data_IF_633626231853
#
_entry.id   IF_633626231853
#
_cell.length_a   1.000
_cell.length_b   1.000
_cell.length_c   1.000
_cell.angle_alpha   90.00
_cell.angle_beta   90.00
_cell.angle_gamma   90.00
#
_symmetry.space_group_name_H-M   'P 1'
#
loop_
_entity.id
_entity.type
_entity.pdbx_description
1 polymer ?
#
# COMPACT_ATOMS: atom_id res chain seq x y z
N UNK A 1 -6.52 1.00 15.87
CA UNK A 1 -5.95 0.97 16.43
C UNK A 1 -4.33 0.64 16.02
N UNK A 2 -4.06 -0.43 15.23
CA UNK A 2 -2.68 -0.55 14.49
C UNK A 2 -2.35 0.16 13.88
N UNK A 3 -3.48 0.46 12.86
CA UNK A 3 -2.45 1.69 11.63
C UNK A 3 -1.62 2.91 12.30
N UNK A 4 -2.95 3.65 13.58
CA UNK A 4 -1.96 4.82 13.92
C UNK A 4 -1.10 4.58 14.71
N UNK A 5 -0.53 3.28 15.11
CA UNK A 5 0.51 2.91 15.41
C UNK A 5 1.81 2.90 14.43
N UNK A 6 1.72 2.25 13.47
CA UNK A 6 2.58 2.12 12.32
C UNK A 6 3.08 3.57 11.68
N UNK A 7 1.55 4.40 11.70
CA UNK A 7 1.98 6.07 11.24
C UNK A 7 2.86 6.72 12.51
N UNK A 8 2.40 6.94 13.79
CA UNK A 8 3.14 7.18 14.62
C UNK A 8 4.37 6.93 14.86
N UNK A 9 4.91 5.73 14.59
CA UNK A 9 5.97 4.82 14.57
C UNK A 9 7.01 5.02 13.67
N UNK A 10 6.43 5.03 11.99
CA UNK A 10 7.00 5.68 11.36
C UNK A 10 7.21 6.78 11.24
N UNK A 11 6.93 8.25 11.48
CA UNK A 11 7.18 9.25 11.69
C UNK A 11 8.10 9.80 13.05
N UNK A 12 7.95 9.34 13.76
CA UNK A 12 9.10 9.37 14.89
C UNK A 12 10.15 8.58 14.73
N UNK A 13 10.26 7.25 13.78
CA UNK A 13 11.55 6.93 13.07
C UNK A 13 12.16 7.52 12.21
N UNK A 14 11.55 8.28 11.00
CA UNK A 14 11.79 9.65 10.16
C UNK A 14 12.20 10.38 10.89
N UNK A 15 11.61 10.97 12.17
CA UNK A 15 12.08 12.15 13.00
C UNK A 15 13.77 11.87 13.80
N UNK A 16 13.59 10.56 14.45
CA UNK A 16 14.86 10.00 14.45
C UNK A 16 15.83 10.08 14.03
N UNK A 17 15.91 9.55 12.68
CA UNK A 17 16.70 10.17 11.77
C UNK A 17 17.22 11.31 11.74
N UNK A 18 16.22 12.29 10.92
CA UNK A 18 16.50 13.82 10.76
C UNK A 18 17.03 14.61 12.27
N UNK A 19 16.84 13.98 13.36
CA UNK A 19 17.72 14.17 14.70
C UNK A 19 19.10 14.04 14.56
N UNK A 20 19.42 13.16 14.14
CA UNK A 20 21.32 11.93 13.84
C UNK A 20 21.88 13.10 12.81
N UNK A 21 21.24 13.48 11.34
CA UNK A 21 21.51 13.92 10.73
C UNK A 21 21.88 15.39 11.26
N UNK A 22 21.46 16.00 11.45
CA UNK A 22 21.03 17.32 12.23
C UNK A 22 22.47 17.20 13.07
N UNK A 23 22.32 16.39 14.30
CA UNK A 23 23.63 16.87 15.20
C UNK A 23 25.08 16.64 14.78
N UNK A 24 24.94 15.78 13.25
CA UNK A 24 26.30 15.32 12.94
C UNK A 24 26.63 16.58 11.90
N UNK A 25 25.71 17.55 11.30
CA UNK A 25 25.56 18.37 10.11
C UNK A 25 25.95 19.60 11.21
N UNK A 26 25.21 20.11 12.34
CA UNK A 26 25.82 20.91 13.53
C UNK A 26 26.81 20.95 14.10
N UNK A 27 27.65 19.92 14.34
CA UNK A 27 28.29 19.90 14.88
C UNK A 27 30.07 20.21 13.95
N UNK A 28 29.60 20.06 13.04
CA UNK A 28 30.97 20.11 11.73
C UNK A 28 30.44 21.63 11.64
N UNK A 29 29.41 22.49 11.65
CA UNK A 29 29.37 23.84 10.66
C UNK A 29 29.42 24.66 11.91
N UNK A 30 28.88 24.53 13.28
CA UNK A 30 29.35 25.18 13.98
C UNK A 30 29.87 24.59 15.63
N UNK A 31 30.99 24.27 15.65
CA UNK A 31 31.74 23.58 16.21
C UNK A 31 31.94 24.10 17.46
N UNK A 32 31.71 25.46 17.86
CA UNK A 32 32.17 26.16 19.00
C UNK A 32 30.66 26.10 20.10
N UNK A 33 29.45 25.44 19.28
CA UNK A 33 28.34 25.17 20.29
C UNK A 33 28.55 24.53 21.58
N UNK A 34 27.96 24.23 22.40
CA UNK A 34 28.04 23.87 23.91
C UNK A 34 26.98 22.23 23.41
N UNK A 35 27.85 20.72 23.68
CA UNK A 35 27.07 20.03 23.27
C UNK A 35 25.48 20.33 24.27
N UNK A 36 25.03 20.59 24.91
CA UNK A 36 23.51 20.85 25.40
C UNK A 36 22.71 21.71 24.60
N UNK A 37 23.63 22.76 23.55
CA UNK A 37 22.47 23.66 22.55
C UNK A 37 22.89 22.59 21.02
N UNK A 38 23.54 21.60 21.00
CA UNK A 38 23.58 20.51 20.24
C UNK A 38 22.31 19.91 20.03
N UNK A 39 21.95 19.06 21.27
CA UNK A 39 21.00 18.42 21.49
C UNK A 39 19.37 19.18 21.76
N UNK A 40 19.34 20.27 22.07
CA UNK A 40 18.45 20.94 22.01
C UNK A 40 17.96 21.48 20.11
N UNK A 41 18.92 21.88 20.12
CA UNK A 41 18.65 21.67 18.16
C UNK A 41 18.43 20.81 17.15
N UNK A 42 19.52 19.66 17.45
CA UNK A 42 19.07 18.50 17.21
C UNK A 42 17.46 18.08 16.55
N UNK A 43 16.65 18.37 17.89
CA UNK A 43 15.57 18.37 18.25
C UNK A 43 14.56 19.04 17.83
N UNK A 44 14.98 20.37 18.16
CA UNK A 44 13.78 21.69 17.41
C UNK A 44 13.96 21.94 16.06
N UNK A 45 15.08 21.74 15.34
CA UNK A 45 15.36 22.14 14.15
C UNK A 45 14.85 20.50 13.22
N UNK A 46 14.49 19.33 13.89
CA UNK A 46 13.99 18.02 12.78
C UNK A 46 12.80 18.21 13.29
N UNK A 47 11.82 18.19 14.41
CA UNK A 47 10.83 18.56 14.57
C UNK A 47 10.20 19.76 13.74
N UNK A 48 10.97 20.86 13.26
CA UNK A 48 10.48 21.88 12.85
C UNK A 48 10.28 21.50 11.45
N UNK A 49 11.20 21.28 10.71
CA UNK A 49 11.55 20.49 9.10
C UNK A 49 10.49 19.59 8.89
N UNK A 50 10.54 18.59 9.80
CA UNK A 50 9.50 17.27 9.27
C UNK A 50 7.54 17.79 9.62
N UNK A 51 7.45 19.21 10.17
CA UNK A 51 6.25 19.78 9.29
C UNK A 51 5.76 19.75 7.83
N UNK A 52 6.32 20.38 7.38
CA UNK A 52 6.46 20.42 5.76
C UNK A 52 6.56 19.14 5.13
N UNK A 53 7.72 18.33 5.27
CA UNK A 53 7.84 17.29 4.99
C UNK A 53 6.30 15.90 4.98
N UNK A 54 6.24 16.07 6.23
CA UNK A 54 4.80 15.42 6.47
C UNK A 54 3.46 16.00 5.75
N UNK A 55 3.75 16.99 5.60
CA UNK A 55 2.36 17.38 5.07
C UNK A 55 2.48 17.18 3.28
N UNK A 56 3.67 17.35 3.08
CA UNK A 56 3.84 17.07 1.41
C UNK A 56 4.01 15.82 1.16
N UNK A 57 4.19 14.60 2.04
CA UNK A 57 3.64 13.28 2.31
C UNK A 57 2.79 12.66 1.55
N UNK A 58 1.77 13.19 2.94
CA UNK A 58 0.14 13.03 2.66
C UNK A 58 -0.32 13.58 1.89
N UNK A 59 -0.02 14.94 1.04
CA UNK A 59 -0.55 15.44 0.13
C UNK A 59 -0.04 14.26 -1.04
N UNK A 60 1.12 13.62 -1.46
CA UNK A 60 1.23 13.20 -2.18
C UNK A 60 0.83 11.25 -2.30
N UNK A 61 0.43 10.90 -0.74
CA UNK A 61 -0.15 10.21 -0.91
C UNK A 61 -1.69 10.05 -1.23
N UNK A 62 -2.66 10.81 -0.62
CA UNK A 62 -3.51 11.10 -1.06
C UNK A 62 -4.40 11.99 -2.84
N UNK A 63 -3.47 12.85 -2.78
CA UNK A 63 -3.73 13.43 -4.07
C UNK A 63 -2.89 12.92 -5.01
N UNK A 64 -1.55 12.93 -5.26
CA UNK A 64 -0.01 12.49 -6.05
C UNK A 64 -0.70 11.20 -6.56
N UNK A 65 -0.86 10.20 -5.36
CA UNK A 65 -0.81 8.99 -5.99
C UNK A 65 -1.93 8.65 -6.85
N UNK A 66 -3.21 9.02 -6.35
CA UNK A 66 -4.45 8.44 -7.30
C UNK A 66 -4.29 9.14 -8.41
N UNK A 67 -3.78 10.31 -8.59
CA UNK A 67 -3.96 11.38 -10.09
C UNK A 67 -2.45 10.85 -10.71
N UNK A 68 -1.87 10.54 -10.15
CA UNK A 68 -0.27 10.31 -11.37
C UNK A 68 -0.55 8.93 -11.90
N UNK A 69 -0.67 8.08 -10.77
CA UNK A 69 -0.87 6.32 -11.11
C UNK A 69 -1.98 6.11 -11.45
N UNK A 70 -3.21 6.12 -11.28
CA UNK A 70 -4.40 5.94 -11.73
C UNK A 70 -4.72 7.16 -13.23
N UNK A 71 -3.39 7.73 -13.30
CA UNK A 71 -3.77 8.90 -15.01
C UNK A 71 -5.12 9.07 -14.96
N UNK A 72 -5.65 10.17 -13.60
CA UNK A 72 -6.99 10.48 -13.58
C UNK A 72 -6.79 12.16 -13.81
N UNK A 73 -7.52 12.55 -15.24
CA UNK A 73 -7.38 14.06 -15.41
C UNK A 73 -6.03 14.27 -16.10
N UNK A 74 -6.00 15.89 -16.43
CA UNK A 74 -4.82 15.82 -17.08
C UNK A 74 -3.58 16.30 -16.30
N UNK A 75 -2.44 15.19 -16.97
CA UNK A 75 -1.37 15.26 -16.29
C UNK A 75 -0.87 15.64 -16.18
N UNK A 76 -0.59 17.02 -16.84
CA UNK A 76 0.38 18.41 -17.07
C UNK A 76 -0.23 18.90 -15.45
N UNK A 77 -1.87 18.96 -15.63
CA UNK A 77 -2.11 19.89 -14.76
C UNK A 77 -2.02 19.17 -13.46
N UNK A 78 -2.02 18.00 -13.07
CA UNK A 78 -1.55 17.26 -12.03
C UNK A 78 -0.26 17.57 -11.36
N UNK A 79 0.58 17.54 -12.32
CA UNK A 79 2.29 17.59 -12.34
C UNK A 79 2.68 19.04 -11.61
N UNK A 80 1.80 19.91 -12.40
CA UNK A 80 1.86 21.31 -12.05
C UNK A 80 1.58 22.03 -10.52
N UNK A 81 0.65 21.27 -10.36
CA UNK A 81 -0.20 21.32 -8.66
C UNK A 81 0.99 20.71 -7.48
N UNK A 82 1.36 19.36 -8.34
CA UNK A 82 2.21 18.61 -6.98
C UNK A 82 3.71 19.54 -7.67
N UNK A 83 4.16 19.72 -8.08
CA UNK A 83 5.23 20.79 -8.62
C UNK A 83 5.35 22.28 -7.52
N UNK A 84 4.21 22.75 -7.49
CA UNK A 84 3.96 24.06 -7.07
C UNK A 84 3.73 23.95 -5.28
N UNK A 85 3.00 22.88 -5.10
CA UNK A 85 2.96 22.69 -3.82
C UNK A 85 4.59 22.01 -3.02
N UNK A 86 5.21 21.27 -3.96
CA UNK A 86 6.87 20.80 -3.40
C UNK A 86 7.35 22.45 -3.24
N UNK A 87 7.34 23.30 -4.19
CA UNK A 87 8.19 24.53 -4.12
C UNK A 87 7.34 25.47 -2.77
N UNK A 88 6.25 25.82 -2.67
CA UNK A 88 5.66 25.80 -1.38
C UNK A 88 6.49 25.64 -0.32
N UNK A 89 6.92 24.02 -0.23
CA UNK A 89 6.86 23.18 1.46
C UNK A 89 8.29 23.43 1.31
N UNK A 90 9.26 23.71 -0.05
CA UNK A 90 10.66 24.04 0.85
C UNK A 90 10.76 25.20 0.87
N UNK A 91 10.07 26.32 0.63
CA UNK A 91 10.36 27.78 0.84
C UNK A 91 9.89 27.97 1.58
N UNK A 92 9.00 27.06 2.59
CA UNK A 92 8.51 27.46 3.79
C UNK A 92 9.55 26.71 5.06
N UNK A 93 9.96 25.53 4.25
CA UNK A 93 10.95 25.23 5.09
C UNK A 93 12.35 26.22 5.18
N UNK A 94 12.38 26.81 4.13
CA UNK A 94 13.83 27.78 4.31
C UNK A 94 13.30 29.35 5.12
N UNK A 95 12.41 29.29 4.96
CA UNK A 95 11.77 30.49 5.95
C UNK A 95 11.87 30.08 7.34
N UNK A 96 11.41 28.91 7.55
CA UNK A 96 11.45 28.69 8.94
C UNK A 96 12.80 28.13 9.64
N UNK A 97 13.37 27.59 9.00
CA UNK A 97 15.01 27.14 8.90
C UNK A 97 15.72 28.30 9.11
N UNK A 98 15.72 29.67 8.48
CA UNK A 98 16.31 30.78 8.75
C UNK A 98 16.05 32.01 9.41
N UNK A 99 14.75 32.45 9.30
CA UNK A 99 14.15 33.38 10.37
C UNK A 99 13.64 33.22 11.84
N UNK A 100 13.70 31.75 11.87
CA UNK A 100 12.96 31.22 13.26
C UNK A 100 14.77 30.17 13.66
N UNK A 101 14.68 28.99 13.58
CA UNK A 101 15.31 27.77 13.87
C UNK A 101 16.89 28.73 14.05
N UNK A 102 17.12 29.19 13.09
CA UNK A 102 18.62 29.54 12.89
C UNK A 102 18.97 31.00 14.34
N UNK A 103 17.67 31.34 14.46
CA UNK A 103 17.93 32.54 15.72
C UNK A 103 17.37 31.80 16.77
N UNK A 104 16.20 30.99 16.73
CA UNK A 104 16.49 30.46 18.39
C UNK A 104 17.30 29.31 18.89
N UNK A 105 18.20 28.63 17.86
CA UNK A 105 18.97 27.31 18.08
C UNK A 105 20.47 27.62 17.83
N UNK A 106 20.75 28.25 16.97
CA UNK A 106 22.45 28.99 16.33
C UNK A 106 22.51 30.37 17.15
N UNK A 107 21.77 31.05 17.56
CA UNK A 107 21.67 32.18 18.43
C UNK A 107 22.59 32.98 17.44
N UNK A 108 22.05 33.04 15.77
CA UNK A 108 22.15 33.80 14.91
C UNK A 108 23.34 33.79 14.14
N UNK A 109 24.30 32.71 14.51
CA UNK A 109 25.71 32.73 14.25
C UNK A 109 26.00 31.64 12.76
N UNK A 110 24.34 31.18 12.22
CA UNK A 110 24.25 30.63 10.79
C UNK A 110 23.87 32.17 9.79
N UNK A 111 23.58 33.09 10.62
CA UNK A 111 23.31 34.32 9.56
C UNK A 111 23.60 34.98 8.43
N UNK A 112 25.30 34.15 8.78
CA UNK A 112 25.68 34.57 7.07
C UNK A 112 25.36 33.45 5.92
N UNK A 113 24.75 32.45 5.77
CA UNK A 113 24.46 31.82 5.16
C UNK A 113 23.23 32.63 4.13
N UNK A 114 22.97 32.68 2.87
CA UNK A 114 22.22 33.07 1.73
C UNK A 114 20.82 32.02 1.82
N UNK A 115 19.93 32.87 2.24
CA UNK A 115 18.29 32.02 2.57
C UNK A 115 18.58 31.00 1.30
N UNK A 116 18.70 31.37 -0.01
CA UNK A 116 18.62 30.65 -1.14
C UNK A 116 19.90 29.81 -1.37
N UNK A 117 20.59 29.48 -0.81
CA UNK A 117 21.77 28.67 -0.62
C UNK A 117 21.53 27.55 -1.41
N UNK A 118 22.48 27.01 -2.40
CA UNK A 118 21.80 25.95 -3.68
C UNK A 118 22.14 24.29 -2.67
N UNK A 119 23.34 24.59 -1.57
CA UNK A 119 23.51 23.52 -1.25
C UNK A 119 22.46 22.98 -0.24
N UNK A 120 22.13 23.87 0.60
CA UNK A 120 21.04 24.16 1.34
C UNK A 120 19.89 23.47 1.01
N UNK A 121 19.01 24.43 0.08
CA UNK A 121 18.21 23.93 -0.54
C UNK A 121 17.96 22.59 -1.16
N UNK A 122 18.83 21.64 -1.72
CA UNK A 122 19.25 20.92 -1.93
C UNK A 122 19.11 19.91 -0.99
N UNK A 123 19.60 19.84 0.50
CA UNK A 123 19.49 19.21 1.40
C UNK A 123 17.39 18.94 1.83
N UNK A 124 17.37 20.02 1.31
CA UNK A 124 15.62 20.23 1.85
C UNK A 124 14.88 19.26 0.80
N UNK A 125 15.34 19.63 -0.84
CA UNK A 125 14.52 18.49 -1.57
C UNK A 125 14.72 17.21 -1.09
N UNK A 126 15.73 17.04 -0.86
CA UNK A 126 16.21 15.20 -0.71
C UNK A 126 15.55 14.78 0.40
N UNK A 127 15.10 15.65 1.37
CA UNK A 127 14.68 14.83 2.52
C UNK A 127 13.23 14.68 2.39
N UNK A 128 12.51 15.69 1.40
CA UNK A 128 11.35 15.73 1.22
C UNK A 128 11.26 14.70 0.52
N UNK A 129 12.14 14.46 -0.31
CA UNK A 129 11.78 13.40 -1.48
C UNK A 129 11.62 11.75 -1.28
N UNK A 130 12.62 11.91 -0.08
CA UNK A 130 12.87 10.77 0.62
C UNK A 130 11.50 10.51 1.36
N UNK A 131 11.17 11.06 2.03
CA UNK A 131 10.30 11.47 3.24
C UNK A 131 8.45 10.97 2.55
N UNK A 132 8.81 11.28 1.31
CA UNK A 132 7.34 11.49 0.23
C UNK A 132 7.58 10.04 -0.43
N UNK A 133 8.70 9.71 -0.69
CA UNK A 133 8.91 8.47 -1.96
C UNK A 133 8.96 7.50 -1.10
N UNK A 134 9.47 7.30 0.05
CA UNK A 134 9.01 5.96 1.20
C UNK A 134 7.36 6.22 1.86
N UNK A 135 6.79 6.96 1.67
CA UNK A 135 5.47 6.72 2.07
C UNK A 135 5.17 6.21 1.00
N UNK A 136 4.90 6.47 0.20
CA UNK A 136 3.76 6.67 -1.25
C UNK A 136 4.15 5.29 -1.51
N UNK A 137 6.00 4.70 -1.49
CA UNK A 137 6.13 3.32 -1.52
C UNK A 137 5.36 2.37 -0.64
N UNK A 138 4.92 2.87 1.34
CA UNK A 138 4.85 1.90 1.31
C UNK A 138 3.41 1.39 1.38
N UNK A 139 2.40 2.83 0.56
CA UNK A 139 1.33 2.75 0.09
C UNK A 139 1.10 1.90 -0.68
N UNK A 140 1.72 1.87 -1.58
CA UNK A 140 1.81 1.04 -2.97
C UNK A 140 1.94 -0.50 -2.62
N UNK A 141 2.84 -1.02 -1.59
CA UNK A 141 3.59 -2.03 -1.33
C UNK A 141 2.18 -2.84 -1.17
N UNK A 142 1.25 -1.56 0.36
CA UNK A 142 -0.15 -2.43 0.49
C UNK A 142 -1.00 -2.22 -0.19
N UNK A 143 -1.29 -1.45 -0.90
CA UNK A 143 -2.62 -1.68 -2.13
C UNK A 143 -2.12 -2.50 -3.10
N UNK A 144 -0.94 -2.89 -3.21
CA UNK A 144 -0.49 -4.31 -4.10
C UNK A 144 -1.31 -5.75 -3.35
N UNK A 145 -0.66 -5.41 -2.08
CA UNK A 145 -0.81 -6.81 -1.25
C UNK A 145 -2.51 -7.44 -0.99
N UNK A 146 -3.39 -5.72 -0.60
CA UNK A 146 -4.69 -5.90 -0.93
C UNK A 146 -5.49 -6.41 -2.14
N UNK A 147 -4.88 -5.68 -2.99
CA UNK A 147 -5.27 -6.39 -4.58
C UNK A 147 -4.96 -8.13 -4.83
N UNK A 148 -3.74 -8.52 -4.62
CA UNK A 148 -3.90 -9.53 -4.63
C UNK A 148 -4.59 -10.59 -3.68
N UNK A 149 -4.50 -10.48 -2.21
CA UNK A 149 -5.72 -10.46 -1.71
C UNK A 149 -7.09 -11.05 -1.80
N UNK A 150 -7.91 -9.58 -2.88
CA UNK A 150 -8.77 -9.64 -3.45
C UNK A 150 -9.19 -10.50 -4.57
N UNK A 151 -7.91 -10.36 -5.50
CA UNK A 151 -7.63 -11.74 -6.59
C UNK A 151 -7.99 -13.17 -6.14
N UNK A 152 -7.10 -13.42 -5.15
CA UNK A 152 -7.44 -14.61 -4.60
C UNK A 152 -8.44 -15.28 -4.48
N UNK A 153 -9.37 -14.39 -3.58
CA UNK A 153 -10.98 -14.62 -3.14
C UNK A 153 -11.83 -14.43 -4.57
N UNK A 154 -11.51 -13.57 -5.23
CA UNK A 154 -12.38 -13.71 -6.68
C UNK A 154 -11.87 -15.12 -7.59
N UNK A 155 -10.74 -15.76 -7.02
CA UNK A 155 -10.64 -17.04 -8.26
C UNK A 155 -11.60 -18.15 -7.28
N UNK A 156 -11.29 -17.87 -5.41
CA UNK A 156 -11.66 -18.86 -5.15
C UNK A 156 -13.25 -18.74 -4.92
N UNK A 157 -14.20 -18.00 -5.29
CA UNK A 157 -15.46 -17.87 -5.56
C UNK A 157 -15.78 -18.15 -7.05
N UNK A 158 -14.91 -18.18 -8.08
CA UNK A 158 -15.55 -18.48 -9.31
C UNK A 158 -14.62 -20.08 -9.20
N UNK A 159 -13.94 -20.56 -8.81
CA UNK A 159 -13.87 -21.99 -8.67
C UNK A 159 -15.26 -22.54 -7.74
N UNK A 160 -15.58 -22.44 -6.78
CA UNK A 160 -17.15 -22.79 -6.00
C UNK A 160 -17.89 -22.13 -6.70
N UNK A 161 -18.20 -21.57 -7.55
CA UNK A 161 -19.64 -21.24 -8.59
C UNK A 161 -19.34 -22.44 -10.20
N UNK A 162 -18.12 -22.79 -10.67
CA UNK A 162 -18.16 -23.15 -11.36
C UNK A 162 -18.41 -24.64 -10.83
N UNK A 163 -17.86 -25.32 -9.62
CA UNK A 163 -18.16 -26.71 -9.03
C UNK A 163 -19.49 -26.71 -8.43
N UNK A 164 -20.09 -25.49 -8.11
CA UNK A 164 -21.66 -25.80 -8.04
C UNK A 164 -22.59 -25.98 -9.63
N UNK A 165 -21.85 -25.46 -10.32
CA UNK A 165 -22.84 -25.40 -12.11
C UNK A 165 -21.97 -27.02 -12.66
N UNK A 166 -21.59 -27.48 -12.27
CA UNK A 166 -20.85 -28.90 -12.80
C UNK A 166 -21.74 -29.72 -11.71
N UNK A 167 -21.58 -29.71 -10.39
CA UNK A 167 -22.65 -30.07 -9.57
C UNK A 167 -24.03 -30.70 -9.70
N UNK A 168 -24.57 -29.29 -10.25
CA UNK A 168 -26.23 -29.00 -10.61
C UNK A 168 -26.21 -29.78 -12.19
N UNK A 169 -25.27 -29.74 -13.17
CA UNK A 169 -25.69 -30.47 -14.02
C UNK A 169 -25.63 -32.09 -14.35
N UNK A 170 -25.36 -32.25 -12.69
CA UNK A 170 -25.33 -34.22 -12.07
C UNK A 170 -27.11 -33.55 -11.75
N UNK A 171 -28.42 -34.25 -12.47
CA UNK A 171 -29.27 -33.81 -11.68
C UNK A 171 -29.92 -34.76 -10.66
N UNK A 172 -29.43 -34.13 -9.49
CA UNK A 172 -29.71 -35.28 -8.29
C UNK A 172 -31.08 -36.12 -7.98
N UNK A 173 -32.13 -35.73 -8.62
CA UNK A 173 -33.62 -35.96 -8.61
C UNK A 173 -33.71 -37.11 -9.80
N UNK A 174 -32.97 -37.04 -11.11
CA UNK A 174 -32.44 -38.37 -12.11
C UNK A 174 -32.17 -39.71 -11.65
N UNK A 175 -30.71 -39.36 -10.87
CA UNK A 175 -30.17 -40.23 -10.03
C UNK A 175 -30.94 -40.89 -8.91
N UNK A 176 -31.42 -40.46 -7.79
CA UNK A 176 -32.43 -40.69 -7.14
C UNK A 176 -33.70 -41.69 -7.84
N UNK A 177 -34.31 -41.08 -8.77
CA UNK A 177 -35.39 -41.62 -9.70
C UNK A 177 -34.93 -42.81 -10.68
N UNK A 178 -33.68 -43.10 -10.60
CA UNK A 178 -33.52 -44.02 -11.90
C UNK A 178 -32.54 -45.48 -10.29
N UNK A 179 -31.97 -45.14 -9.38
CA UNK A 179 -32.26 -46.07 -8.24
C UNK A 179 -33.19 -46.29 -7.94
N UNK A 180 -34.84 -45.09 -7.70
CA UNK A 180 -35.73 -46.08 -7.19
C UNK A 180 -36.46 -47.22 -8.10
N UNK A 181 -36.00 -46.75 -9.91
CA UNK A 181 -36.95 -47.46 -10.54
C UNK A 181 -35.88 -48.76 -10.77
N UNK A 182 -34.82 -48.90 -10.23
CA UNK A 182 -34.04 -50.33 -9.80
C UNK A 182 -34.45 -51.00 -8.99
N UNK A 183 -34.38 -50.32 -7.77
CA UNK A 183 -35.00 -50.61 -6.65
C UNK A 183 -36.22 -51.34 -7.09
N UNK A 184 -37.60 -50.79 -7.47
CA UNK A 184 -38.45 -51.57 -8.01
C UNK A 184 -38.26 -52.71 -8.74
N UNK A 185 -37.31 -52.56 -9.84
CA UNK A 185 -37.01 -53.92 -10.79
C UNK A 185 -36.53 -54.71 -10.08
N UNK A 186 -35.61 -55.00 -8.97
CA UNK A 186 -35.06 -55.43 -8.07
C UNK A 186 -36.39 -56.01 -7.46
N UNK A 187 -37.12 -55.54 -6.89
CA UNK A 187 -37.86 -56.29 -5.96
C UNK A 187 -38.99 -56.92 -6.37
N UNK A 188 -39.34 -56.56 -7.93
CA UNK A 188 -40.21 -56.89 -8.73
C UNK A 188 -39.79 -58.85 -9.23
N UNK A 189 -38.27 -58.54 -8.70
CA UNK A 189 -37.43 -60.01 -9.38
C UNK A 189 -37.33 -59.63 -11.02
N UNK A 190 -37.26 -58.45 -11.71
CA UNK A 190 -37.51 -58.35 -12.92
C UNK A 190 -35.98 -58.59 -13.52
N UNK A 191 -35.66 -59.11 -15.04
CA UNK A 191 -34.87 -59.71 -15.40
C UNK A 191 -34.21 -58.30 -15.93
N UNK A 192 -35.06 -57.02 -16.06
CA UNK A 192 -34.71 -55.86 -16.44
C UNK A 192 -33.47 -55.06 -15.66
N UNK A 193 -33.36 -55.28 -14.20
CA UNK A 193 -33.01 -54.95 -13.25
C UNK A 193 -31.29 -54.95 -13.63
N UNK A 194 -30.62 -56.11 -13.97
CA UNK A 194 -29.05 -55.71 -14.00
C UNK A 194 -28.75 -54.71 -15.14
N UNK A 195 -29.70 -54.82 -16.20
CA UNK A 195 -29.32 -53.96 -17.47
C UNK A 195 -29.42 -52.53 -16.89
N UNK A 196 -30.20 -52.42 -16.01
CA UNK A 196 -30.52 -50.70 -15.73
C UNK A 196 -29.20 -50.32 -14.49
N UNK A 197 -29.49 -50.96 -13.78
CA UNK A 197 -27.82 -51.07 -12.92
C UNK A 197 -26.62 -51.12 -13.99
N UNK A 198 -26.61 -51.47 -15.15
CA UNK A 198 -25.53 -51.24 -15.66
C UNK A 198 -25.03 -49.86 -16.80
N UNK A 199 -26.34 -49.41 -17.40
CA UNK A 199 -26.64 -48.30 -18.07
C UNK A 199 -26.61 -46.84 -17.11
N UNK A 200 -27.01 -47.41 -15.79
CA UNK A 200 -26.26 -45.72 -14.78
C UNK A 200 -24.75 -45.91 -14.75
N UNK A 201 -24.47 -47.19 -14.02
CA UNK A 201 -22.63 -47.25 -14.34
C UNK A 201 -22.20 -46.50 -15.27
N UNK A 202 -22.70 -46.75 -16.48
CA UNK A 202 -22.00 -46.31 -17.79
C UNK A 202 -22.35 -44.90 -18.05
N UNK A 203 -23.50 -44.60 -17.28
CA UNK A 203 -23.44 -42.80 -17.35
C UNK A 203 -22.85 -41.93 -16.55
N UNK A 204 -22.86 -42.84 -15.18
CA UNK A 204 -21.93 -42.47 -13.97
C UNK A 204 -20.34 -42.11 -14.50
N UNK A 205 -19.71 -43.20 -15.03
CA UNK A 205 -18.65 -43.34 -15.23
C UNK A 205 -18.30 -42.21 -16.63
N UNK A 206 -19.32 -41.67 -17.22
CA UNK A 206 -18.58 -40.78 -18.80
C UNK A 206 -18.85 -39.72 -18.15
N UNK A 207 -19.77 -39.20 -16.54
CA UNK A 207 -19.96 -37.76 -16.08
C UNK A 207 -18.71 -37.70 -15.35
N UNK A 208 -18.03 -38.83 -14.74
CA UNK A 208 -16.62 -38.58 -13.59
C UNK A 208 -15.56 -38.86 -14.82
N UNK A 209 -15.18 -39.30 -15.63
CA UNK A 209 -14.29 -39.20 -16.17
C UNK A 209 -13.85 -38.76 -17.83
N UNK A 210 -15.02 -38.90 -18.44
CA UNK A 210 -14.92 -37.99 -19.89
C UNK A 210 -15.42 -36.69 -19.67
N UNK A 211 -15.95 -36.24 -19.15
CA UNK A 211 -15.84 -34.74 -18.32
C UNK A 211 -14.80 -33.84 -17.83
N UNK A 212 -13.25 -34.63 -17.52
CA UNK A 212 -12.39 -34.13 -16.93
C UNK A 212 -11.03 -34.11 -18.13
N UNK A 213 -11.61 -34.95 -19.36
CA UNK A 213 -10.68 -35.19 -20.29
C UNK A 213 -10.69 -33.46 -21.41
N UNK A 214 -11.55 -32.56 -20.90
CA UNK A 214 -11.59 -31.78 -22.46
C UNK A 214 -11.28 -30.81 -21.03
#
# INVERSE_FOLDING_TARGET
MKRVFLHVGFWSLYILFCMATEYMWAKGAVPDLSTGALLQGMIIVAVGTSIPEILFSYFMMYYGFDRLIKKKGSQIINLLIISSFFIICVILVRLVTYYILGHVVYGGRMSQERIFDPLIISRSIIFMGFAAGVSVSIKMLRNQLVAKEREKNLVREKLNAELQLLRNQLHPHFLFNTLNNIYALTRKKSDLAPEAVLKLSELLSFMLYESKRE
#
